data_IF_376754738785
#
_entry.id   IF_376754738785
#
_cell.length_a   1.000
_cell.length_b   1.000
_cell.length_c   1.000
_cell.angle_alpha   90.00
_cell.angle_beta   90.00
_cell.angle_gamma   90.00
#
_symmetry.space_group_name_H-M   'P 1'
#
loop_
_entity.id
_entity.type
_entity.pdbx_description
1 polymer ?
#
# COMPACT_ATOMS: atom_id res chain seq x y z
N UNK A 1 1.82 -16.37 -23.85
CA UNK A 1 1.73 -14.75 -24.02
C UNK A 1 2.29 -14.33 -23.29
N UNK A 2 3.05 -13.91 -22.90
CA UNK A 2 4.25 -12.66 -22.53
C UNK A 2 3.17 -11.44 -21.92
N UNK A 3 2.97 -11.64 -21.09
CA UNK A 3 2.35 -10.30 -20.59
C UNK A 3 3.30 -9.46 -20.63
N UNK A 4 2.98 -8.05 -21.30
CA UNK A 4 3.79 -6.56 -21.75
C UNK A 4 3.79 -6.53 -19.94
N UNK A 5 4.82 -6.69 -19.97
CA UNK A 5 5.41 -5.40 -18.33
C UNK A 5 4.82 -4.15 -18.54
N UNK A 6 3.76 -3.75 -17.34
CA UNK A 6 3.18 -2.76 -16.92
C UNK A 6 4.67 -1.72 -17.28
N UNK A 7 4.03 -0.72 -17.98
CA UNK A 7 5.29 0.65 -18.21
C UNK A 7 4.75 1.64 -16.64
N UNK A 8 5.87 0.83 -15.05
CA UNK A 8 5.60 1.68 -14.34
C UNK A 8 6.37 3.04 -14.52
N UNK A 9 7.24 3.44 -15.35
CA UNK A 9 8.17 4.35 -15.48
C UNK A 9 6.97 5.28 -15.74
N UNK A 10 6.20 5.63 -16.32
CA UNK A 10 5.10 6.10 -16.89
C UNK A 10 4.31 6.54 -15.46
N UNK A 11 3.68 5.57 -14.58
CA UNK A 11 2.86 5.65 -13.29
C UNK A 11 3.81 6.49 -11.92
N UNK A 12 5.52 6.36 -12.06
CA UNK A 12 6.28 6.83 -11.53
C UNK A 12 6.44 8.28 -11.65
N UNK A 13 6.24 8.39 -12.90
CA UNK A 13 6.72 10.27 -12.95
C UNK A 13 5.51 10.71 -13.29
N UNK A 14 4.45 10.29 -13.14
CA UNK A 14 2.56 10.77 -12.72
C UNK A 14 2.76 10.97 -11.31
N UNK A 15 3.01 9.80 -10.25
CA UNK A 15 2.74 10.45 -9.11
C UNK A 15 3.62 11.62 -8.54
N UNK A 16 5.09 11.20 -9.03
CA UNK A 16 5.78 12.50 -8.78
C UNK A 16 4.83 14.11 -8.87
N UNK A 17 4.60 14.40 -10.51
CA UNK A 17 3.91 15.28 -11.11
C UNK A 17 2.98 15.71 -10.05
N UNK A 18 2.21 14.37 -9.76
CA UNK A 18 0.49 14.66 -8.86
C UNK A 18 1.07 15.44 -7.37
N UNK A 19 2.44 14.56 -6.78
CA UNK A 19 2.57 15.19 -5.56
C UNK A 19 3.06 16.66 -5.29
N UNK A 20 3.94 16.63 -6.72
CA UNK A 20 5.02 18.09 -6.62
C UNK A 20 3.47 18.71 -7.09
N UNK A 21 2.75 18.93 -8.07
CA UNK A 21 1.85 19.61 -8.28
C UNK A 21 1.12 20.99 -6.90
N UNK A 22 0.97 19.79 -6.19
CA UNK A 22 -0.10 20.05 -4.99
C UNK A 22 1.00 20.88 -3.95
N UNK A 23 2.22 20.32 -3.60
CA UNK A 23 3.26 20.92 -2.62
C UNK A 23 3.61 22.12 -3.68
N UNK A 24 3.72 22.39 -4.48
CA UNK A 24 4.40 23.28 -5.28
C UNK A 24 2.97 24.90 -5.74
N UNK A 25 1.04 24.40 -5.51
CA UNK A 25 0.54 25.32 -5.39
C UNK A 25 0.69 25.67 -3.75
N UNK A 26 0.74 25.12 -2.67
CA UNK A 26 0.77 25.09 -1.85
C UNK A 26 1.99 26.41 -1.00
N UNK A 27 3.15 25.68 -1.55
CA UNK A 27 4.13 26.85 -1.62
C UNK A 27 4.59 28.42 -1.85
N UNK A 28 3.79 28.13 -3.51
CA UNK A 28 3.06 28.75 -3.81
C UNK A 28 2.37 30.16 -3.51
N UNK A 29 1.38 29.48 -2.50
CA UNK A 29 0.43 30.37 -1.84
C UNK A 29 0.92 30.97 -0.74
N UNK A 30 2.11 30.35 0.12
CA UNK A 30 2.99 31.06 1.44
C UNK A 30 3.56 32.06 0.96
N UNK A 31 4.72 31.60 0.04
CA UNK A 31 5.20 32.16 -0.55
C UNK A 31 6.13 32.22 -1.77
N UNK A 32 5.71 32.74 -2.64
CA UNK A 32 5.93 32.98 -4.09
C UNK A 32 7.07 33.12 -4.43
N UNK A 33 8.31 33.88 -3.85
CA UNK A 33 9.43 34.31 -4.30
C UNK A 33 10.62 32.99 -3.92
N UNK A 34 10.01 32.03 -3.34
CA UNK A 34 11.10 31.17 -2.32
C UNK A 34 11.19 29.87 -3.19
N UNK A 35 10.50 29.84 -4.38
CA UNK A 35 10.25 28.59 -5.43
C UNK A 35 10.93 28.58 -6.35
N UNK A 36 11.84 27.54 -6.90
CA UNK A 36 12.69 27.01 -7.74
C UNK A 36 11.61 25.68 -8.29
N UNK A 37 11.36 25.64 -9.59
CA UNK A 37 10.83 24.52 -10.12
C UNK A 37 11.56 23.59 -9.83
N UNK A 38 11.30 22.43 -9.64
CA UNK A 38 11.72 21.25 -9.68
C UNK A 38 11.44 20.11 -11.27
N UNK A 39 12.70 20.10 -11.90
CA UNK A 39 12.40 19.18 -13.69
C UNK A 39 12.12 17.68 -12.48
N UNK A 40 11.19 16.89 -13.42
CA UNK A 40 11.48 15.45 -13.10
C UNK A 40 12.55 14.55 -13.25
N UNK A 41 13.88 14.55 -13.19
CA UNK A 41 14.95 14.00 -13.14
C UNK A 41 15.21 14.50 -11.93
N UNK A 42 15.13 16.00 -11.06
CA UNK A 42 15.45 16.67 -9.79
C UNK A 42 14.40 15.05 -8.96
N UNK A 43 13.11 15.26 -9.10
CA UNK A 43 11.82 14.44 -8.38
C UNK A 43 12.10 13.27 -8.43
N UNK A 44 12.65 12.96 -9.79
CA UNK A 44 13.40 11.16 -9.41
C UNK A 44 14.19 10.95 -8.30
N UNK A 45 15.33 11.67 -8.37
CA UNK A 45 16.46 11.33 -7.54
C UNK A 45 16.11 12.01 -6.10
N UNK A 46 14.70 12.49 -5.69
CA UNK A 46 14.55 12.88 -4.64
C UNK A 46 13.69 11.62 -3.98
N UNK A 47 13.73 11.48 -2.56
CA UNK A 47 13.46 10.31 -1.45
C UNK A 47 12.04 9.32 -2.16
N UNK A 48 10.95 10.17 -2.54
CA UNK A 48 9.88 9.69 -3.15
C UNK A 48 9.96 8.92 -4.30
N UNK A 49 10.69 9.38 -5.14
CA UNK A 49 11.63 9.36 -6.53
C UNK A 49 11.95 7.57 -6.26
N UNK A 50 13.00 7.73 -5.43
CA UNK A 50 13.82 6.49 -4.93
C UNK A 50 12.79 5.70 -4.19
N UNK A 51 11.88 5.94 -3.57
CA UNK A 51 10.85 4.26 -2.83
C UNK A 51 9.97 3.93 -4.29
N UNK A 52 9.71 5.22 -4.98
CA UNK A 52 8.71 4.68 -5.76
C UNK A 52 9.32 3.65 -6.97
N UNK A 53 10.60 4.01 -7.80
CA UNK A 53 11.29 3.41 -8.58
C UNK A 53 11.60 1.98 -7.83
N UNK A 54 11.56 2.09 -6.67
CA UNK A 54 12.28 0.65 -5.89
C UNK A 54 11.29 -0.23 -5.84
N UNK A 55 9.96 0.59 -5.27
CA UNK A 55 8.92 -0.45 -5.30
C UNK A 55 8.08 -0.79 -7.24
N UNK A 56 8.77 0.43 -7.74
CA UNK A 56 8.62 -0.43 -9.30
C UNK A 56 9.11 -1.82 -9.75
N UNK A 57 10.69 -1.70 -9.33
CA UNK A 57 11.27 -3.04 -9.31
C UNK A 57 11.07 -3.92 -8.85
N UNK A 58 10.71 -4.09 -7.39
CA UNK A 58 9.73 -4.89 -6.99
C UNK A 58 8.37 -5.86 -7.38
N UNK A 59 7.80 -4.67 -8.33
CA UNK A 59 6.55 -4.75 -8.41
C UNK A 59 6.65 -5.79 -10.07
N UNK A 60 7.86 -5.58 -10.75
CA UNK A 60 8.43 -6.30 -11.90
C UNK A 60 8.86 -7.71 -11.57
N UNK A 61 9.19 -7.85 -10.13
CA UNK A 61 10.47 -8.96 -9.78
C UNK A 61 11.87 -8.57 -10.13
N UNK A 62 12.28 -7.56 -10.38
CA UNK A 62 13.96 -7.03 -10.48
C UNK A 62 14.63 -7.51 -9.14
N UNK A 63 13.84 -7.11 -8.06
CA UNK A 63 14.60 -6.61 -7.10
C UNK A 63 13.82 -7.68 -5.96
N UNK A 64 13.91 -8.16 -4.92
CA UNK A 64 13.68 -8.18 -3.55
C UNK A 64 14.01 -7.75 -2.22
N UNK A 65 13.20 -7.14 -1.48
CA UNK A 65 13.45 -6.49 -0.46
C UNK A 65 12.95 -6.99 0.77
N UNK A 66 13.38 -6.87 2.11
CA UNK A 66 12.67 -6.72 3.42
C UNK A 66 10.94 -6.52 3.19
N UNK A 67 10.15 -7.63 3.42
CA UNK A 67 8.67 -6.99 3.73
C UNK A 67 8.76 -5.93 4.41
N UNK A 68 8.99 -5.54 5.88
CA UNK A 68 9.29 -4.41 6.17
C UNK A 68 9.50 -3.10 5.86
N UNK A 69 10.28 -3.22 4.89
CA UNK A 69 11.26 -1.76 4.28
C UNK A 69 9.90 -1.77 2.74
N UNK A 70 9.36 -2.56 2.37
CA UNK A 70 8.57 -2.58 1.55
C UNK A 70 7.10 -1.83 1.51
N UNK A 71 6.72 -2.58 3.02
CA UNK A 71 5.20 -1.91 3.75
C UNK A 71 5.47 -0.48 4.39
N UNK A 72 7.02 -0.08 4.90
CA UNK A 72 7.04 1.49 5.36
C UNK A 72 7.14 2.34 4.18
N UNK A 73 7.79 1.76 2.93
CA UNK A 73 7.84 2.62 1.79
C UNK A 73 6.49 3.02 0.99
N UNK A 74 5.41 2.04 0.69
CA UNK A 74 4.38 1.98 0.86
C UNK A 74 3.29 3.08 1.67
N UNK A 75 3.45 2.55 2.95
CA UNK A 75 3.18 3.96 3.75
C UNK A 75 3.31 5.35 3.79
N UNK A 76 4.77 5.06 3.47
CA UNK A 76 5.27 6.94 3.37
C UNK A 76 4.00 7.47 2.12
N UNK A 77 4.29 6.59 0.89
CA UNK A 77 3.53 7.03 -0.06
C UNK A 77 2.48 7.56 0.01
N UNK A 78 1.47 6.46 0.56
CA UNK A 78 0.19 6.74 1.34
C UNK A 78 -0.37 8.01 1.90
N UNK A 79 0.71 7.90 2.99
CA UNK A 79 0.75 9.32 3.61
C UNK A 79 1.00 11.00 2.82
N UNK A 80 1.61 10.63 2.04
CA UNK A 80 2.65 11.81 1.52
C UNK A 80 0.73 12.01 0.86
N UNK A 81 0.19 11.17 0.18
CA UNK A 81 -1.10 11.33 -0.94
C UNK A 81 -2.16 11.70 0.12
N UNK A 82 -2.66 11.19 0.96
CA UNK A 82 -3.80 11.47 1.84
C UNK A 82 -4.08 11.65 3.04
N UNK A 83 -2.83 11.88 3.56
CA UNK A 83 -2.86 12.54 5.13
C UNK A 83 -2.82 13.83 5.04
N UNK A 84 -4.21 14.44 5.77
CA UNK A 84 -4.58 15.70 5.72
C UNK A 84 -3.67 16.33 6.38
N UNK A 85 -3.43 17.76 6.15
CA UNK A 85 -2.57 19.07 6.79
C UNK A 85 -3.53 19.58 8.18
N UNK A 86 -2.87 19.22 9.64
CA UNK A 86 -3.53 19.00 10.80
C UNK A 86 -4.51 17.80 11.04
N UNK A 87 -4.58 16.79 10.17
CA UNK A 87 -5.16 15.38 10.63
C UNK A 87 -4.94 14.31 11.94
N UNK A 88 -4.96 13.44 12.49
CA UNK A 88 -4.56 12.66 13.13
C UNK A 88 -4.48 11.45 12.78
N UNK A 89 -5.07 11.50 11.61
CA UNK A 89 -5.17 9.47 10.92
C UNK A 89 -5.53 10.51 9.31
N UNK A 90 -5.45 8.91 8.36
CA UNK A 90 -6.08 9.56 7.09
C UNK A 90 -6.17 8.07 6.84
N UNK A 91 -7.16 7.95 5.42
CA UNK A 91 -8.14 6.82 4.74
C UNK A 91 -7.92 7.09 3.29
N UNK A 92 -7.31 5.73 2.69
CA UNK A 92 -7.08 5.76 1.89
C UNK A 92 -8.50 5.08 1.09
N UNK A 93 -8.95 5.39 0.17
CA UNK A 93 -9.71 5.14 -0.68
C UNK A 93 -9.91 4.31 -1.38
N UNK A 94 -10.92 2.83 -1.60
CA UNK A 94 -10.72 1.74 -2.04
C UNK A 94 -10.39 2.28 -3.38
N UNK A 95 -10.89 3.08 -4.39
CA UNK A 95 -11.18 2.95 -5.66
C UNK A 95 -9.24 3.86 -6.28
N UNK A 96 -8.76 4.44 -4.84
CA UNK A 96 -7.10 4.48 -5.54
C UNK A 96 -6.45 2.57 -5.90
N UNK A 97 -6.74 1.85 -4.97
CA UNK A 97 -5.93 0.44 -5.29
C UNK A 97 -6.44 0.13 -6.51
N UNK A 98 -7.43 0.84 -7.54
CA UNK A 98 -7.98 0.27 -8.83
C UNK A 98 -7.01 1.79 -9.72
N UNK A 99 -6.28 2.22 -9.44
CA UNK A 99 -5.01 3.46 -9.89
C UNK A 99 -4.24 2.50 -10.17
N UNK A 100 -3.16 3.00 -11.64
CA UNK A 100 -2.24 2.43 -11.71
C UNK A 100 -1.14 2.37 -10.69
N UNK A 101 -1.14 3.22 -10.44
CA UNK A 101 -0.20 3.44 -8.46
C UNK A 101 -0.80 3.15 -7.67
N UNK A 102 -2.07 2.54 -7.39
CA UNK A 102 -2.36 1.53 -6.65
C UNK A 102 -1.81 -0.07 -6.94
N UNK A 103 -2.10 -0.35 -8.03
CA UNK A 103 -2.27 -2.04 -8.35
C UNK A 103 -0.65 -1.66 -8.41
N UNK A 104 0.20 -0.99 -8.89
CA UNK A 104 1.62 -1.29 -8.87
C UNK A 104 2.55 -1.49 -7.53
N UNK A 105 1.69 -0.55 -6.41
CA UNK A 105 2.00 -0.69 -4.78
C UNK A 105 1.12 -2.06 -4.10
N UNK A 106 -0.09 -2.25 -4.71
CA UNK A 106 -0.26 -3.38 -4.65
C UNK A 106 0.09 -5.29 -4.37
N UNK A 107 0.69 -4.78 -6.05
CA UNK A 107 1.45 -5.75 -6.67
C UNK A 107 2.96 -5.92 -5.65
N UNK A 108 3.46 -4.50 -5.17
CA UNK A 108 4.88 -4.66 -4.60
C UNK A 108 4.86 -4.89 -3.41
N UNK A 109 3.71 -4.57 -2.49
CA UNK A 109 3.33 -5.48 -1.80
C UNK A 109 3.09 -7.12 -1.50
N UNK A 110 2.37 -7.52 -2.45
CA UNK A 110 1.98 -8.99 -2.24
C UNK A 110 3.93 -10.07 -2.67
N UNK A 111 4.65 -9.12 -3.68
CA UNK A 111 5.53 -9.58 -3.69
C UNK A 111 6.74 -9.51 -2.78
N UNK A 112 6.22 -9.11 -1.63
CA UNK A 112 7.06 -9.21 -0.23
C UNK A 112 6.70 -9.85 0.59
N UNK A 113 5.37 -10.71 0.23
CA UNK A 113 5.24 -11.73 1.48
C UNK A 113 5.50 -13.00 1.08
N UNK A 114 5.74 -13.87 1.92
CA UNK A 114 6.02 -15.39 1.59
C UNK A 114 4.32 -15.79 1.54
N UNK A 115 4.41 -16.87 0.53
CA UNK A 115 3.24 -17.63 0.44
C UNK A 115 2.37 -18.17 1.64
N UNK A 116 3.40 -18.61 2.74
CA UNK A 116 2.85 -19.01 4.28
C UNK A 116 2.28 -17.71 4.73
N UNK A 117 3.06 -16.52 4.63
CA UNK A 117 2.61 -15.09 5.78
C UNK A 117 0.68 -14.98 5.04
N UNK A 118 0.48 -15.58 3.93
CA UNK A 118 -1.11 -15.21 3.73
C UNK A 118 -2.18 -16.58 4.10
N UNK A 119 -3.09 -15.65 3.72
CA UNK A 119 -4.64 -16.45 4.12
C UNK A 119 -5.74 -16.16 3.13
N UNK A 120 -6.27 -17.25 2.61
CA UNK A 120 -7.47 -16.67 1.76
C UNK A 120 -8.54 -16.09 2.63
N UNK A 121 -9.56 -15.20 2.11
CA UNK A 121 -10.57 -14.83 3.15
C UNK A 121 -11.29 -15.87 2.69
N UNK A 122 -11.58 -17.22 2.85
CA UNK A 122 -12.33 -18.33 2.90
C UNK A 122 -12.06 -19.51 4.00
N UNK A 123 -10.60 -19.33 4.27
CA UNK A 123 -9.62 -20.11 5.13
C UNK A 123 -9.69 -18.85 6.48
N UNK A 124 -9.82 -17.72 6.18
CA UNK A 124 -9.42 -16.87 7.51
C UNK A 124 -11.13 -16.82 8.09
N UNK A 125 -11.85 -16.27 7.62
CA UNK A 125 -13.19 -17.02 7.83
C UNK A 125 -13.40 -18.53 8.82
N UNK A 126 -13.29 -19.34 8.26
CA UNK A 126 -13.39 -20.91 9.08
C UNK A 126 -12.14 -20.74 10.06
N UNK A 127 -11.18 -20.15 10.27
CA UNK A 127 -10.19 -20.47 11.05
C UNK A 127 -10.38 -19.89 12.31
N UNK A 128 -11.03 -18.36 12.15
CA UNK A 128 -11.90 -17.10 13.14
C UNK A 128 -13.11 -17.74 13.25
N UNK A 129 -13.90 -18.68 12.84
CA UNK A 129 -15.21 -18.93 12.83
C UNK A 129 -16.32 -18.04 12.92
N UNK A 130 -15.96 -17.07 11.73
CA UNK A 130 -16.75 -16.21 11.22
C UNK A 130 -17.23 -16.66 9.85
N UNK A 131 -18.09 -15.14 9.32
CA UNK A 131 -18.35 -15.37 7.99
C UNK A 131 -17.32 -14.70 7.16
N UNK A 132 -17.72 -14.37 5.68
CA UNK A 132 -16.73 -14.53 4.91
C UNK A 132 -17.11 -12.64 4.95
N UNK A 133 -18.42 -11.95 5.19
CA UNK A 133 -18.75 -10.43 5.31
C UNK A 133 -17.78 -10.25 6.51
N UNK A 134 -18.07 -10.42 7.76
CA UNK A 134 -17.29 -10.42 8.84
C UNK A 134 -16.25 -9.82 8.55
N UNK A 135 -15.04 -10.98 7.62
CA UNK A 135 -13.64 -10.73 7.17
C UNK A 135 -14.01 -9.28 6.67
N UNK A 136 -14.60 -9.36 5.36
CA UNK A 136 -14.92 -7.71 4.64
C UNK A 136 -14.53 -6.85 5.27
N UNK A 137 -15.80 -6.64 6.33
CA UNK A 137 -15.97 -5.89 7.28
C UNK A 137 -14.77 -5.49 8.35
N UNK A 138 -13.96 -6.15 8.88
CA UNK A 138 -12.43 -6.37 9.67
C UNK A 138 -11.72 -5.59 8.55
N UNK A 139 -11.59 -6.04 7.20
CA UNK A 139 -10.80 -5.30 6.42
C UNK A 139 -10.82 -3.96 6.44
N UNK A 140 -11.72 -3.81 5.68
CA UNK A 140 -12.61 -2.08 6.01
C UNK A 140 -12.10 -1.33 7.72
N UNK A 141 -12.42 -2.07 8.27
CA UNK A 141 -12.17 -1.34 9.84
C UNK A 141 -10.86 -1.29 10.00
N UNK A 142 -9.51 -1.93 9.40
CA UNK A 142 -8.16 -1.95 9.22
C UNK A 142 -8.19 -3.06 10.42
N UNK A 143 -8.58 -3.97 10.76
CA UNK A 143 -8.64 -5.00 12.12
C UNK A 143 -7.45 -6.20 11.14
N UNK A 144 -8.25 -6.48 10.32
CA UNK A 144 -7.13 -6.76 9.32
C UNK A 144 -6.65 -6.46 7.99
N UNK A 145 -5.48 -6.52 7.97
CA UNK A 145 -4.18 -6.31 7.15
C UNK A 145 -4.60 -6.90 5.77
N UNK A 146 -4.78 -6.58 4.52
CA UNK A 146 -5.16 -7.99 3.42
C UNK A 146 -4.18 -7.09 1.95
N UNK A 147 -3.90 -8.24 1.09
CA UNK A 147 -3.22 -7.77 0.18
C UNK A 147 -3.84 -7.94 -0.92
N UNK A 148 -3.57 -8.22 -2.10
CA UNK A 148 -4.56 -8.04 -3.50
C UNK A 148 -3.37 -8.66 -4.08
N UNK A 149 -3.28 -9.75 -4.98
CA UNK A 149 -2.76 -10.58 -6.30
C UNK A 149 -3.56 -9.97 -6.99
N UNK A 150 -2.87 -8.78 -8.30
CA UNK A 150 -3.72 -8.73 -8.92
C UNK A 150 -3.36 -9.21 -10.14
N UNK A 151 -2.16 -9.83 -10.86
CA UNK A 151 -2.86 -11.32 -11.61
C UNK A 151 -3.09 -11.70 -11.48
N UNK A 152 -3.95 -12.25 -10.40
CA UNK A 152 -5.41 -13.36 -9.97
C UNK A 152 -6.63 -12.77 -9.61
N UNK A 153 -6.52 -11.55 -9.14
CA UNK A 153 -7.56 -11.05 -8.79
C UNK A 153 -7.85 -10.92 -7.33
N UNK A 154 -7.02 -12.52 -6.53
CA UNK A 154 -7.40 -12.59 -5.45
C UNK A 154 -6.58 -11.70 -4.24
N UNK A 155 -8.08 -11.70 -3.34
CA UNK A 155 -7.51 -11.05 -1.94
C UNK A 155 -7.03 -12.00 -0.99
N UNK A 156 -6.14 -11.67 -0.25
CA UNK A 156 -5.85 -12.59 1.20
C UNK A 156 -5.53 -11.73 2.12
N UNK A 157 -5.76 -11.99 3.41
CA UNK A 157 -5.49 -11.82 4.69
C UNK A 157 -4.03 -12.01 5.34
N UNK A 158 -3.36 -11.29 6.17
CA UNK A 158 -1.96 -11.38 6.34
C UNK A 158 -2.73 -12.44 7.74
N UNK A 159 -1.49 -13.48 7.56
CA UNK A 159 -1.56 -14.28 8.42
C UNK A 159 -1.87 -14.01 9.96
N UNK A 160 -0.66 -13.32 10.34
CA UNK A 160 -0.09 -12.82 11.53
C UNK A 160 -1.48 -12.17 12.37
N UNK A 161 -2.19 -11.55 11.77
CA UNK A 161 -3.11 -10.81 12.24
C UNK A 161 -4.24 -11.76 12.71
N UNK A 162 -4.92 -12.40 11.76
CA UNK A 162 -5.47 -13.66 12.24
C UNK A 162 -5.33 -14.71 13.18
N UNK A 163 -3.62 -14.98 13.79
CA UNK A 163 -3.38 -15.34 14.99
C UNK A 163 -3.53 -14.52 15.89
N UNK A 164 -3.32 -13.02 15.89
CA UNK A 164 -3.26 -12.26 16.98
C UNK A 164 -4.90 -12.17 17.35
N UNK A 165 -5.67 -12.09 16.33
CA UNK A 165 -7.46 -11.66 17.14
C UNK A 165 -7.82 -13.48 17.52
N UNK A 166 -7.23 -14.65 17.32
CA UNK A 166 -6.82 -16.10 18.07
C UNK A 166 -6.53 -15.70 19.21
N UNK A 167 -5.82 -15.28 19.49
CA UNK A 167 -4.99 -15.70 20.89
C UNK A 167 -6.25 -14.60 21.83
N UNK A 168 -6.67 -13.30 21.18
CA UNK A 168 -7.27 -12.23 21.93
C UNK A 168 -8.04 -12.73 22.28
N UNK A 169 -9.26 -13.80 21.29
CA UNK A 169 -10.14 -14.25 21.59
C UNK A 169 -9.97 -15.95 22.66
N UNK A 170 -8.73 -16.38 22.48
CA UNK A 170 -8.41 -17.12 23.80
C UNK A 170 -8.54 -17.01 25.28
N UNK A 171 -7.41 -15.42 24.92
CA UNK A 171 -7.66 -15.21 26.86
C UNK A 171 -8.67 -14.42 27.11
N UNK A 172 -9.76 -14.20 26.33
CA UNK A 172 -10.75 -13.97 26.70
C UNK A 172 -12.02 -14.76 27.27
N UNK A 173 -11.93 -16.34 26.52
CA UNK A 173 -12.15 -17.31 27.13
C UNK A 173 -11.77 -18.11 28.56
N UNK A 174 -10.54 -17.45 28.87
CA UNK A 174 -9.72 -18.56 29.41
C UNK A 174 -10.11 -17.11 31.02
N UNK A 175 -10.45 -16.27 31.34
CA UNK A 175 -10.51 -15.35 32.51
C UNK A 175 -12.03 -15.76 32.95
N UNK A 176 -12.88 -17.04 32.83
CA UNK A 176 -13.97 -17.47 33.54
C UNK A 176 -13.39 -18.91 34.53
#
# INVERSE_FOLDING_TARGET
MEAEQPDYQGVVNQALQLVYSHHHRLVSQLHPAAFDALTLDQLRQGPLGHDLERLAALARGEVREPKERVLAAIESVVQLLFWPAAADDYTVPRSFWDTDLGRMLAVAKYRSFEPNELVSIGNAAQQLGVTRPTIYRWMDERTLNYVRDDMSGRTFVVRRDIDNLRRVAAEATGQD
#
